data_IF_668028314182
#
_entry.id   IF_668028314182
#
_cell.length_a   1.000
_cell.length_b   1.000
_cell.length_c   1.000
_cell.angle_alpha   90.00
_cell.angle_beta   90.00
_cell.angle_gamma   90.00
#
_symmetry.space_group_name_H-M   'P 1'
#
loop_
_entity.id
_entity.type
_entity.pdbx_description
1 polymer ?
#
# COMPACT_ATOMS: atom_id res chain seq x y z
N UNK A 1 1.41 -18.07 -9.22
CA UNK A 1 2.47 -18.22 -7.38
C UNK A 1 3.26 -17.45 -8.04
N UNK A 2 4.57 -17.68 -8.88
CA UNK A 2 5.63 -16.67 -8.71
C UNK A 2 5.40 -14.89 -8.79
N UNK A 3 4.43 -14.31 -10.16
CA UNK A 3 3.47 -12.95 -9.97
C UNK A 3 3.01 -12.57 -8.63
N UNK A 4 2.27 -13.50 -7.89
CA UNK A 4 1.21 -13.26 -6.75
C UNK A 4 2.68 -13.14 -5.65
N UNK A 5 3.79 -13.84 -5.51
CA UNK A 5 4.58 -13.72 -4.53
C UNK A 5 5.84 -12.01 -4.89
N UNK A 6 5.96 -12.01 -6.27
CA UNK A 6 6.62 -11.10 -6.82
C UNK A 6 5.88 -9.69 -6.40
N UNK A 7 4.46 -9.71 -6.56
CA UNK A 7 3.55 -8.53 -6.50
C UNK A 7 3.43 -8.31 -4.29
N UNK A 8 3.45 -9.35 -4.32
CA UNK A 8 3.10 -9.23 -2.45
C UNK A 8 4.61 -8.81 -1.94
N UNK A 9 5.61 -9.26 -2.74
CA UNK A 9 6.73 -8.38 -1.82
C UNK A 9 6.75 -6.98 -2.04
N UNK A 10 6.27 -6.63 -2.84
CA UNK A 10 5.98 -4.92 -3.03
C UNK A 10 5.63 -4.24 -2.31
N UNK A 11 4.74 -5.20 -2.01
CA UNK A 11 3.10 -4.27 -1.41
C UNK A 11 3.61 -4.27 0.29
N UNK A 12 4.44 -4.81 0.28
CA UNK A 12 4.34 -5.71 1.56
C UNK A 12 5.96 -5.19 2.68
N UNK A 13 6.82 -5.24 2.05
CA UNK A 13 8.27 -4.57 1.66
C UNK A 13 8.93 -3.45 1.01
N UNK A 14 9.93 -2.77 1.62
CA UNK A 14 10.36 -1.66 0.98
C UNK A 14 11.43 -2.01 0.09
N UNK A 15 11.19 -3.03 -0.98
CA UNK A 15 12.00 -3.35 -1.88
C UNK A 15 11.29 -2.71 -3.27
N UNK A 16 12.83 -2.28 -3.74
CA UNK A 16 12.60 -1.82 -5.48
C UNK A 16 12.05 -2.55 -6.35
N UNK A 17 12.05 -2.39 -7.17
CA UNK A 17 11.28 -3.42 -8.76
C UNK A 17 12.72 -4.36 -9.10
N UNK A 18 13.87 -3.91 -8.57
CA UNK A 18 15.12 -4.17 -8.83
C UNK A 18 15.02 -5.48 -8.22
N UNK A 19 15.33 -4.73 -6.50
CA UNK A 19 15.62 -6.06 -5.68
C UNK A 19 14.64 -7.47 -5.96
N UNK A 20 12.75 -6.86 -6.18
CA UNK A 20 12.29 -7.92 -6.73
C UNK A 20 12.96 -8.98 -8.25
N UNK A 21 13.29 -8.47 -9.29
CA UNK A 21 13.99 -9.19 -10.20
C UNK A 21 15.24 -9.66 -9.69
N UNK A 22 15.98 -9.40 -8.63
CA UNK A 22 17.03 -9.76 -8.05
C UNK A 22 16.57 -11.06 -7.29
N UNK A 23 15.84 -11.03 -6.47
CA UNK A 23 15.67 -12.25 -5.52
C UNK A 23 14.60 -13.37 -6.46
N UNK A 24 13.98 -12.83 -7.68
CA UNK A 24 13.23 -13.94 -8.93
C UNK A 24 14.30 -14.54 -9.53
N UNK A 25 15.40 -13.85 -9.72
CA UNK A 25 16.91 -14.42 -10.37
C UNK A 25 17.65 -15.24 -9.50
N UNK A 26 17.87 -15.17 -8.24
CA UNK A 26 18.02 -16.31 -7.06
C UNK A 26 17.54 -17.74 -7.15
N UNK A 27 16.52 -17.20 -7.26
CA UNK A 27 15.28 -18.57 -7.52
C UNK A 27 14.92 -19.47 -8.76
N UNK A 28 16.19 -18.81 -9.67
CA UNK A 28 15.97 -19.10 -10.93
C UNK A 28 14.99 -19.14 -12.27
N UNK A 29 14.60 -17.37 -11.58
CA UNK A 29 13.03 -16.65 -12.43
C UNK A 29 14.00 -15.68 -13.15
N UNK A 30 14.28 -15.58 -14.05
CA UNK A 30 14.77 -14.49 -14.92
C UNK A 30 13.56 -13.48 -15.48
N UNK A 31 13.22 -12.40 -14.98
CA UNK A 31 12.65 -11.19 -15.66
C UNK A 31 13.49 -10.18 -15.04
N UNK A 32 12.64 -8.95 -16.41
CA UNK A 32 13.15 -7.89 -16.27
C UNK A 32 12.56 -6.95 -15.02
N UNK A 33 13.32 -6.17 -14.42
CA UNK A 33 12.36 -5.11 -13.15
C UNK A 33 11.33 -4.49 -14.10
N UNK A 34 11.11 -3.88 -15.33
CA UNK A 34 10.13 -3.07 -15.50
C UNK A 34 8.94 -4.43 -15.89
N UNK A 35 9.16 -5.67 -15.67
CA UNK A 35 7.93 -6.69 -16.23
C UNK A 35 7.46 -6.76 -14.40
N UNK A 36 8.08 -7.00 -13.84
CA UNK A 36 7.70 -6.73 -12.50
C UNK A 36 7.32 -5.09 -11.85
N UNK A 37 7.25 -4.27 -12.76
CA UNK A 37 6.46 -3.41 -12.41
C UNK A 37 5.06 -3.38 -13.08
N UNK A 38 5.01 -3.71 -14.28
CA UNK A 38 3.76 -3.96 -15.02
C UNK A 38 2.93 -5.02 -14.12
N UNK A 39 3.43 -6.10 -13.84
CA UNK A 39 2.49 -6.92 -12.82
C UNK A 39 1.96 -6.55 -11.66
N UNK A 40 2.86 -5.52 -10.80
CA UNK A 40 2.16 -4.17 -9.59
C UNK A 40 0.90 -3.36 -10.31
N UNK A 41 1.19 -3.15 -11.37
CA UNK A 41 0.40 -2.22 -11.98
C UNK A 41 -1.20 -2.79 -11.93
N UNK A 42 -0.79 -4.04 -12.38
CA UNK A 42 -2.19 -4.74 -12.89
C UNK A 42 -2.76 -5.34 -11.83
N UNK A 43 -2.13 -6.18 -10.80
CA UNK A 43 -2.37 -6.99 -10.03
C UNK A 43 -2.78 -6.45 -8.15
N UNK A 44 -1.64 -5.24 -8.26
CA UNK A 44 -2.07 -4.47 -6.50
C UNK A 44 -3.38 -4.12 -6.59
N UNK A 45 -4.18 -3.69 -7.77
CA UNK A 45 -5.31 -3.03 -7.29
C UNK A 45 -6.52 -4.00 -7.20
N UNK A 46 -6.19 -5.18 -7.97
CA UNK A 46 -6.90 -6.35 -7.93
C UNK A 46 -6.78 -6.90 -6.65
N UNK A 47 -5.55 -6.91 -5.81
CA UNK A 47 -5.76 -7.58 -4.30
C UNK A 47 -5.57 -6.51 -3.28
N UNK A 48 -5.49 -4.95 -3.36
CA UNK A 48 -6.59 -4.32 -2.69
C UNK A 48 -7.82 -4.57 -2.18
N UNK A 49 -8.61 -4.56 -3.91
CA UNK A 49 -10.51 -4.87 -3.71
C UNK A 49 -10.34 -6.28 -2.30
N UNK A 50 -9.77 -7.24 -3.21
CA UNK A 50 -10.07 -8.43 -2.48
C UNK A 50 -9.29 -8.32 -0.78
N UNK A 51 -8.65 -7.49 -0.50
CA UNK A 51 -8.15 -7.43 0.81
C UNK A 51 -9.06 -6.20 1.47
N UNK A 52 -10.01 -5.61 0.84
CA UNK A 52 -10.76 -4.53 1.22
C UNK A 52 -12.16 -5.50 1.76
N UNK A 53 -12.19 -6.23 0.56
CA UNK A 53 -13.60 -6.84 1.11
C UNK A 53 -13.48 -7.94 2.03
N UNK A 54 -12.00 -8.47 2.42
CA UNK A 54 -12.06 -9.35 3.74
C UNK A 54 -11.73 -8.52 4.86
N UNK A 55 -11.78 -7.50 5.03
CA UNK A 55 -11.32 -6.57 6.39
C UNK A 55 -12.55 -5.53 6.27
N UNK A 56 -13.41 -5.89 6.20
CA UNK A 56 -15.26 -5.02 6.48
C UNK A 56 -15.49 -5.14 7.82
N UNK A 57 -14.67 -5.56 8.92
CA UNK A 57 -14.99 -5.81 10.28
C UNK A 57 -14.90 -4.66 11.10
N UNK A 58 -15.98 -4.20 11.70
CA UNK A 58 -16.13 -2.75 12.66
C UNK A 58 -14.54 -3.59 13.63
N UNK A 59 -13.48 -2.74 13.51
CA UNK A 59 -12.47 -2.83 14.60
C UNK A 59 -13.05 -1.72 15.70
N UNK A 60 -13.52 -2.62 16.87
CA UNK A 60 -13.59 -1.76 18.73
C UNK A 60 -13.19 -0.74 19.07
N UNK A 61 -11.52 -0.53 18.67
CA UNK A 61 -10.71 0.20 19.23
C UNK A 61 -10.19 0.67 17.14
N UNK A 62 -9.41 1.58 17.21
CA UNK A 62 -8.62 2.14 16.33
C UNK A 62 -8.22 3.53 16.20
N UNK A 63 -6.93 3.83 15.86
CA UNK A 63 -6.23 5.42 15.93
C UNK A 63 -6.35 6.02 14.24
N UNK A 64 -5.86 7.08 14.19
CA UNK A 64 -5.82 7.99 13.58
C UNK A 64 -3.96 8.45 13.45
N UNK A 65 -3.49 8.17 12.33
CA UNK A 65 -1.99 8.57 12.31
C UNK A 65 -2.22 9.82 10.69
N UNK A 66 -1.17 10.83 11.42
CA UNK A 66 -0.99 11.82 10.38
C UNK A 66 0.27 12.28 9.94
N UNK A 67 0.64 12.08 8.83
CA UNK A 67 2.05 12.36 8.09
C UNK A 67 2.32 13.07 6.87
N UNK A 68 3.38 13.73 6.75
CA UNK A 68 3.65 14.48 5.25
C UNK A 68 4.68 13.35 4.95
N UNK A 69 4.39 12.57 3.54
CA UNK A 69 5.14 12.07 2.06
C UNK A 69 5.66 12.77 1.37
N UNK A 70 6.22 12.46 0.69
CA UNK A 70 7.24 13.25 -0.43
C UNK A 70 6.51 12.07 -2.07
N UNK A 71 5.60 12.65 -2.72
CA UNK A 71 5.53 11.80 -3.81
C UNK A 71 5.91 12.60 -4.66
N UNK A 72 6.66 11.87 -6.28
CA UNK A 72 7.33 12.60 -7.04
C UNK A 72 7.66 14.16 -6.28
N UNK A 73 8.66 14.68 -5.70
CA UNK A 73 9.30 15.55 -5.30
C UNK A 73 8.54 16.54 -4.23
N UNK A 74 7.15 16.40 -4.56
CA UNK A 74 5.95 17.05 -3.96
C UNK A 74 5.82 16.63 -2.45
N UNK A 75 5.62 17.03 -1.51
CA UNK A 75 5.24 17.26 0.11
C UNK A 75 3.21 16.70 -0.28
N UNK A 76 2.19 15.62 0.37
CA UNK A 76 1.20 15.38 0.55
C UNK A 76 1.10 14.89 2.18
N UNK A 77 -0.08 15.09 2.16
CA UNK A 77 -0.34 14.46 3.51
C UNK A 77 -1.44 13.50 3.58
N UNK A 78 -1.11 12.38 4.25
CA UNK A 78 -1.25 11.08 4.46
C UNK A 78 -2.11 10.55 5.51
N UNK A 79 -3.48 10.60 5.95
CA UNK A 79 -4.17 10.04 7.07
C UNK A 79 -3.92 8.44 7.05
N UNK A 80 -3.93 8.01 8.53
CA UNK A 80 -4.26 6.72 8.19
C UNK A 80 -5.36 5.94 9.50
N UNK A 81 -5.86 4.91 9.08
CA UNK A 81 -6.78 4.57 10.29
C UNK A 81 -5.85 3.22 10.31
N UNK A 82 -5.71 3.24 11.83
CA UNK A 82 -4.72 2.26 12.40
C UNK A 82 -6.20 1.35 13.44
N UNK A 83 -5.54 -0.49 13.38
CA UNK A 83 -6.47 -1.06 14.65
C UNK A 83 -5.46 -1.09 15.76
N UNK A 84 -5.74 -2.03 16.13
CA UNK A 84 -5.30 -1.64 18.25
C UNK A 84 -4.14 -2.98 17.61
N UNK A 85 -3.24 -3.56 16.77
CA UNK A 85 -3.00 -4.53 16.26
C UNK A 85 -1.87 -3.51 15.75
N UNK A 86 -1.89 -2.81 14.88
CA UNK A 86 -1.09 -1.88 14.70
C UNK A 86 -1.64 -1.89 12.78
N UNK A 87 -2.44 -2.75 11.97
CA UNK A 87 -2.86 -2.85 11.25
C UNK A 87 -3.38 -1.38 10.60
N UNK A 88 -3.25 -1.53 9.38
CA UNK A 88 -3.84 -0.53 8.52
C UNK A 88 -4.94 -0.41 8.05
N UNK A 89 -6.16 0.08 8.59
CA UNK A 89 -7.46 -0.08 8.14
C UNK A 89 -8.05 0.86 6.95
N UNK A 90 -7.11 2.10 7.01
CA UNK A 90 -7.53 2.76 5.75
C UNK A 90 -6.51 4.11 5.60
N UNK A 91 -6.65 4.52 4.23
CA UNK A 91 -5.64 5.44 4.25
C UNK A 91 -6.18 6.39 3.36
N UNK A 92 -6.04 8.00 3.48
CA UNK A 92 -6.86 8.87 2.77
C UNK A 92 -5.59 9.99 2.37
N UNK A 93 -4.40 9.95 1.03
CA UNK A 93 -3.90 11.07 0.42
C UNK A 93 -4.58 12.24 0.20
N UNK A 94 -4.34 13.68 0.73
CA UNK A 94 -4.33 14.89 0.41
C UNK A 94 -2.85 15.30 -0.40
N UNK A 95 -3.34 17.12 -0.76
CA UNK A 95 -2.29 17.88 -1.21
C UNK A 95 -1.84 18.49 0.04
N UNK A 96 -2.55 18.84 1.35
CA UNK A 96 -2.58 19.32 2.27
C UNK A 96 -3.13 19.17 3.28
N UNK A 97 -2.86 19.68 4.43
CA UNK A 97 -3.28 19.45 5.83
C UNK A 97 -4.37 20.46 6.13
N UNK A 98 -5.68 19.96 6.10
CA UNK A 98 -7.11 20.50 7.06
C UNK A 98 -7.77 19.45 7.70
N UNK A 99 -8.84 20.47 8.22
CA UNK A 99 -9.61 20.11 9.14
C UNK A 99 -10.85 19.44 8.31
N UNK A 100 -11.00 20.18 7.04
CA UNK A 100 -12.53 19.18 6.52
C UNK A 100 -11.90 17.41 6.08
N UNK A 101 -10.89 17.34 5.33
CA UNK A 101 -10.60 16.02 5.06
C UNK A 101 -10.16 15.44 6.35
N UNK A 102 -9.46 15.49 7.19
CA UNK A 102 -9.43 14.96 8.01
C UNK A 102 -10.94 14.58 8.65
N UNK A 103 -11.95 15.79 8.84
CA UNK A 103 -12.96 14.96 9.33
C UNK A 103 -14.20 14.37 8.26
N UNK A 104 -13.53 14.39 6.93
CA UNK A 104 -13.80 13.62 6.00
C UNK A 104 -13.96 12.12 5.98
N UNK A 105 -12.93 12.63 6.80
CA UNK A 105 -11.95 10.95 6.67
C UNK A 105 -12.56 9.71 7.76
N UNK A 106 -12.69 10.96 8.48
CA UNK A 106 -13.71 10.01 10.12
C UNK A 106 -14.99 9.55 9.76
N UNK A 107 -15.72 10.42 8.68
CA UNK A 107 -16.83 10.29 8.51
C UNK A 107 -17.09 8.56 7.32
N UNK A 108 -16.25 8.35 6.62
CA UNK A 108 -15.83 7.53 5.39
C UNK A 108 -16.36 6.10 5.87
#
# INVERSE_FOLDING_TARGET
DVITVAVGYYLRYALSYRDISEILRERGVNVHHSTVYRWVQEYAPILYQIWKKKHKKAYYKWRIDETYIKIKGKWSYLYRAIDAEGHTLDIWLRKQRDNHSAYAFIKR
#
